data_IF_993466964785
#
_entry.id   IF_993466964785
#
_cell.length_a   1.000
_cell.length_b   1.000
_cell.length_c   1.000
_cell.angle_alpha   90.00
_cell.angle_beta   90.00
_cell.angle_gamma   90.00
#
_symmetry.space_group_name_H-M   'P 1'
#
loop_
_entity.id
_entity.type
_entity.pdbx_description
1 polymer ?
#
# COMPACT_ATOMS: atom_id res chain seq x y z
N UNK A 1 -17.35 6.89 10.64
CA UNK A 1 -16.85 5.52 11.02
C UNK A 1 -16.52 5.48 12.21
N UNK A 2 -17.32 5.90 13.40
CA UNK A 2 -17.26 5.81 14.86
C UNK A 2 -18.68 5.62 15.34
N UNK A 3 -19.63 5.65 14.43
CA UNK A 3 -20.97 5.16 15.05
C UNK A 3 -21.31 4.08 14.66
N UNK A 4 -22.27 2.86 15.14
CA UNK A 4 -22.67 1.88 15.34
C UNK A 4 -22.90 0.66 14.37
N UNK A 5 -23.38 1.80 12.80
CA UNK A 5 -23.72 0.96 11.95
C UNK A 5 -22.46 0.59 11.43
N UNK A 6 -21.49 1.23 11.33
CA UNK A 6 -20.23 1.54 10.47
C UNK A 6 -19.19 0.37 11.67
N UNK A 7 -19.07 0.69 12.86
CA UNK A 7 -18.69 -0.47 14.08
C UNK A 7 -19.05 -2.19 13.82
N UNK A 8 -20.32 -2.41 13.03
CA UNK A 8 -20.38 -3.33 12.96
C UNK A 8 -19.89 -4.11 11.47
N UNK A 9 -19.63 -3.32 10.48
CA UNK A 9 -18.37 -3.34 9.40
C UNK A 9 -17.06 -4.11 9.90
N UNK A 10 -17.09 -2.75 10.44
CA UNK A 10 -15.16 -2.59 10.99
C UNK A 10 -15.23 -2.67 12.48
N UNK A 11 -14.95 -2.96 13.08
CA UNK A 11 -14.70 -3.30 14.97
C UNK A 11 -14.25 -2.18 15.15
N UNK A 12 -12.58 -2.13 15.06
CA UNK A 12 -12.34 -0.75 15.04
C UNK A 12 -12.64 0.51 14.39
N UNK A 13 -13.89 1.02 13.46
CA UNK A 13 -13.82 2.06 12.89
C UNK A 13 -12.74 2.26 12.21
N UNK A 14 -12.38 1.89 11.28
CA UNK A 14 -11.01 1.98 10.03
C UNK A 14 -11.73 1.82 8.72
N UNK A 15 -11.31 2.19 7.83
CA UNK A 15 -11.26 2.04 6.41
C UNK A 15 -9.59 1.37 6.07
N UNK A 16 -10.01 0.27 4.73
CA UNK A 16 -11.53 0.02 4.36
C UNK A 16 -11.87 -0.75 5.11
N UNK A 17 -13.27 -0.98 4.15
CA UNK A 17 -13.99 -2.13 4.81
C UNK A 17 -15.07 -2.60 3.25
N UNK A 18 -14.99 -3.46 2.74
CA UNK A 18 -16.17 -4.24 2.09
C UNK A 18 -16.89 -4.47 1.79
N UNK A 19 -18.38 -4.25 1.61
CA UNK A 19 -19.42 -5.40 1.50
C UNK A 19 -20.07 -5.60 0.11
N UNK A 20 -19.99 -7.02 0.14
CA UNK A 20 -20.76 -7.53 -1.04
C UNK A 20 -21.59 -8.61 -0.94
N UNK A 21 -22.34 -8.44 -1.31
CA UNK A 21 -24.23 -9.07 -0.90
C UNK A 21 -23.92 -8.99 0.75
N UNK A 22 -23.80 -10.56 1.08
CA UNK A 22 -23.92 -10.94 2.55
C UNK A 22 -22.56 -10.75 3.19
N UNK A 23 -21.46 -10.62 2.51
CA UNK A 23 -20.52 -10.54 3.03
C UNK A 23 -19.66 -9.47 3.28
N UNK A 24 -19.67 -9.05 4.50
CA UNK A 24 -18.33 -8.59 5.16
C UNK A 24 -17.11 -8.32 5.64
N UNK A 25 -16.08 -8.02 4.87
CA UNK A 25 -14.62 -7.62 5.10
C UNK A 25 -14.00 -6.66 5.46
N UNK A 26 -13.20 -6.89 6.41
CA UNK A 26 -12.08 -5.41 6.59
C UNK A 26 -10.77 -6.49 6.28
N UNK A 27 -9.79 -5.73 6.22
CA UNK A 27 -8.23 -5.52 5.87
C UNK A 27 -8.09 -5.50 4.43
N UNK A 28 -7.07 -4.27 3.95
CA UNK A 28 -6.79 -3.71 2.63
C UNK A 28 -6.16 -5.04 1.41
N UNK A 29 -5.52 -6.00 2.14
CA UNK A 29 -4.58 -6.98 1.55
C UNK A 29 -5.72 -8.21 1.90
N UNK A 30 -6.75 -8.36 2.40
CA UNK A 30 -7.93 -9.49 2.09
C UNK A 30 -9.14 -8.91 0.97
N UNK A 31 -9.24 -7.87 1.43
CA UNK A 31 -10.25 -7.02 0.50
C UNK A 31 -10.14 -7.53 -0.95
N UNK A 32 -8.21 -6.43 -1.35
CA UNK A 32 -7.55 -6.88 -2.43
C UNK A 32 -7.55 -8.72 -2.93
N UNK A 33 -7.60 -9.38 -2.01
CA UNK A 33 -7.21 -11.06 -2.75
C UNK A 33 -8.95 -11.49 -2.81
N UNK A 34 -9.55 -11.28 -2.33
CA UNK A 34 -11.02 -11.35 -2.03
C UNK A 34 -11.63 -10.79 -3.96
N UNK A 35 -11.40 -10.00 -4.09
CA UNK A 35 -11.84 -9.63 -5.51
C UNK A 35 -11.12 -9.51 -6.58
N UNK A 36 -9.99 -9.94 -6.13
CA UNK A 36 -9.15 -10.91 -7.36
C UNK A 36 -9.50 -12.24 -7.55
N UNK A 37 -9.83 -13.07 -6.43
CA UNK A 37 -10.13 -14.22 -6.62
C UNK A 37 -11.50 -14.28 -6.88
N UNK A 38 -12.70 -13.13 -6.55
CA UNK A 38 -14.19 -13.13 -7.26
C UNK A 38 -14.19 -12.94 -8.35
N UNK A 39 -13.44 -11.77 -8.90
CA UNK A 39 -13.78 -11.06 -10.02
C UNK A 39 -12.80 -10.62 -10.95
N UNK A 40 -11.40 -11.02 -10.01
CA UNK A 40 -10.13 -10.88 -11.18
C UNK A 40 -9.80 -11.74 -12.53
N UNK A 41 -10.68 -13.33 -12.21
CA UNK A 41 -10.03 -13.81 -13.16
C UNK A 41 -9.03 -14.39 -13.84
N UNK A 42 -8.03 -14.71 -13.07
CA UNK A 42 -7.05 -14.28 -13.18
C UNK A 42 -5.69 -13.45 -13.61
N UNK A 43 -6.32 -12.87 -13.24
CA UNK A 43 -5.60 -10.91 -13.63
C UNK A 43 -5.28 -10.46 -12.45
N UNK A 44 -3.89 -9.96 -12.73
CA UNK A 44 -2.91 -9.11 -11.35
C UNK A 44 -1.95 -10.60 -10.45
N UNK A 45 -2.39 -11.64 -10.88
CA UNK A 45 -1.77 -12.30 -9.87
C UNK A 45 -1.36 -13.63 -10.32
N UNK A 46 0.03 -13.23 -10.37
CA UNK A 46 0.92 -15.09 -10.72
C UNK A 46 0.16 -16.25 -11.02
N UNK A 47 0.83 -17.17 -11.69
CA UNK A 47 0.51 -18.45 -11.40
C UNK A 47 1.38 -18.92 -10.24
N UNK A 48 0.48 -19.77 -9.28
CA UNK A 48 0.50 -20.17 -7.98
C UNK A 48 1.55 -21.10 -8.15
N UNK A 49 1.97 -21.70 -9.13
CA UNK A 49 3.11 -22.89 -8.93
C UNK A 49 4.43 -22.20 -9.35
N UNK A 50 4.58 -20.99 -9.38
CA UNK A 50 5.59 -20.59 -9.97
C UNK A 50 6.22 -19.52 -8.78
N UNK A 51 8.12 -19.20 -9.25
CA UNK A 51 8.56 -18.42 -8.67
C UNK A 51 8.08 -16.93 -8.46
N UNK A 52 6.97 -16.31 -9.79
CA UNK A 52 7.02 -15.08 -9.50
C UNK A 52 5.55 -15.15 -8.47
N UNK A 53 5.10 -16.15 -8.31
CA UNK A 53 3.62 -15.65 -7.42
C UNK A 53 4.55 -16.15 -5.55
N UNK A 54 5.67 -16.43 -5.60
CA UNK A 54 6.36 -16.29 -4.68
C UNK A 54 6.86 -15.28 -4.03
N UNK A 55 7.76 -14.44 -5.22
CA UNK A 55 7.72 -13.00 -5.32
C UNK A 55 6.90 -12.12 -4.89
N UNK A 56 5.58 -12.04 -5.91
CA UNK A 56 4.45 -11.81 -5.66
C UNK A 56 3.34 -11.30 -4.54
N UNK A 57 3.58 -12.50 -3.37
CA UNK A 57 3.21 -13.01 -2.40
C UNK A 57 3.63 -12.20 -1.21
N UNK A 58 5.25 -11.99 -1.19
CA UNK A 58 5.96 -11.28 -0.55
C UNK A 58 6.17 -9.65 -0.80
N UNK A 59 5.71 -9.01 -1.89
CA UNK A 59 5.71 -7.96 -2.10
C UNK A 59 4.20 -7.11 -1.81
N UNK A 60 3.35 -8.30 -2.08
CA UNK A 60 1.86 -8.05 -1.73
C UNK A 60 1.52 -7.80 -0.79
N UNK A 61 2.28 -8.48 0.57
CA UNK A 61 2.38 -8.22 2.01
C UNK A 61 3.11 -7.29 2.38
N UNK A 62 3.92 -6.86 1.49
CA UNK A 62 5.31 -5.90 2.19
C UNK A 62 4.59 -4.64 2.60
N UNK A 63 3.69 -4.26 1.88
CA UNK A 63 2.97 -3.19 2.20
C UNK A 63 2.72 -2.83 3.53
N UNK A 64 1.93 -3.37 4.00
CA UNK A 64 1.05 -3.77 5.68
C UNK A 64 2.20 -4.51 6.35
N UNK A 65 3.10 -5.46 6.20
CA UNK A 65 4.24 -5.63 7.01
C UNK A 65 5.28 -4.88 7.01
N UNK A 66 5.43 -3.78 6.68
CA UNK A 66 6.77 -3.14 6.47
C UNK A 66 6.71 -1.14 6.50
N UNK A 67 6.06 -1.09 5.39
CA UNK A 67 6.24 0.24 5.03
C UNK A 67 4.53 0.72 5.74
N UNK A 68 3.42 0.59 5.73
CA UNK A 68 2.39 1.11 6.60
C UNK A 68 2.88 1.34 7.91
N UNK A 69 3.57 0.35 9.19
CA UNK A 69 3.36 0.44 10.32
C UNK A 69 4.24 1.79 10.58
N UNK A 70 5.10 2.36 10.06
CA UNK A 70 6.04 3.48 10.24
C UNK A 70 5.44 4.69 9.87
N UNK A 71 4.99 4.39 8.46
CA UNK A 71 3.88 5.10 7.83
C UNK A 71 2.57 5.69 8.69
N UNK A 72 1.60 5.12 9.39
CA UNK A 72 0.95 5.34 9.97
C UNK A 72 1.45 5.90 11.47
N UNK A 73 2.52 5.79 11.63
CA UNK A 73 3.47 6.73 12.83
C UNK A 73 3.50 8.17 12.63
N UNK A 74 3.86 8.44 10.91
CA UNK A 74 4.16 9.22 10.31
C UNK A 74 3.08 10.26 10.23
N UNK A 75 2.48 9.51 9.74
CA UNK A 75 0.52 10.09 9.97
C UNK A 75 0.27 11.03 10.72
N UNK A 76 0.09 9.92 12.24
CA UNK A 76 -0.20 10.62 13.42
C UNK A 76 0.40 11.38 13.77
N UNK A 77 2.09 11.56 14.13
CA UNK A 77 2.64 12.63 14.28
C UNK A 77 2.64 13.44 14.26
N UNK A 78 2.56 13.96 12.54
CA UNK A 78 2.24 15.14 11.46
C UNK A 78 0.95 15.81 11.46
N UNK A 79 -0.16 14.75 10.94
CA UNK A 79 -1.19 14.95 10.81
C UNK A 79 -2.13 15.25 11.71
N UNK A 80 -2.26 13.95 12.51
CA UNK A 80 -3.81 13.46 13.20
C UNK A 80 -3.42 14.16 14.72
N UNK A 81 -2.79 14.10 15.13
CA UNK A 81 -2.32 14.90 17.13
C UNK A 81 -2.24 16.21 16.59
N UNK A 82 -2.51 17.06 17.64
CA UNK A 82 -2.39 18.25 18.09
C UNK A 82 -0.90 18.42 18.20
N UNK A 83 -0.67 19.47 18.13
CA UNK A 83 1.40 19.87 17.74
C UNK A 83 1.79 19.45 19.39
N UNK A 84 0.79 19.92 20.68
CA UNK A 84 1.47 19.87 22.01
C UNK A 84 1.67 18.24 22.40
N UNK A 85 0.54 17.08 21.66
CA UNK A 85 1.12 16.16 21.45
C UNK A 85 2.25 14.95 20.79
N UNK A 86 2.63 16.03 19.55
CA UNK A 86 3.50 15.54 18.52
C UNK A 86 4.76 15.43 19.39
N UNK A 87 5.69 13.61 18.83
CA UNK A 87 7.05 13.60 19.77
C UNK A 87 7.88 13.96 18.19
N UNK A 88 8.73 14.63 17.95
CA UNK A 88 10.05 14.68 16.81
C UNK A 88 10.70 13.48 16.46
N UNK A 89 10.81 12.75 18.09
CA UNK A 89 11.80 11.34 18.40
C UNK A 89 10.64 10.80 16.93
N UNK A 90 9.59 10.50 17.32
CA UNK A 90 8.51 9.80 16.47
C UNK A 90 8.97 9.58 15.13
N UNK A 91 8.70 10.97 14.70
CA UNK A 91 8.70 11.56 13.35
C UNK A 91 9.81 10.60 12.56
N UNK A 92 11.28 11.24 13.19
CA UNK A 92 12.86 11.24 12.57
C UNK A 92 12.73 9.38 12.78
N UNK A 93 12.41 8.67 13.49
CA UNK A 93 12.16 7.17 13.56
C UNK A 93 11.59 6.68 13.05
N UNK A 94 10.03 7.16 12.41
CA UNK A 94 9.55 6.64 10.88
C UNK A 94 9.95 7.00 9.93
N UNK A 95 10.41 8.37 9.77
CA UNK A 95 11.32 8.14 8.18
C UNK A 95 12.15 7.70 8.39
N UNK A 96 13.42 7.83 9.01
CA UNK A 96 14.40 6.39 9.12
C UNK A 96 14.04 5.32 8.67
N UNK A 97 13.03 4.35 9.39
CA UNK A 97 12.35 3.55 8.86
C UNK A 97 11.98 3.03 7.70
N UNK A 98 10.89 4.17 7.14
CA UNK A 98 10.12 4.47 6.16
C UNK A 98 11.19 4.39 4.95
N UNK A 99 12.21 5.36 4.84
CA UNK A 99 13.48 5.01 3.78
C UNK A 99 14.19 3.21 3.98
N UNK A 100 14.37 3.10 4.53
CA UNK A 100 15.27 1.88 4.38
C UNK A 100 14.24 0.37 4.34
N UNK A 101 12.72 0.97 4.29
CA UNK A 101 11.30 -0.02 3.58
C UNK A 101 11.41 0.35 2.19
N UNK A 102 11.63 1.45 1.92
CA UNK A 102 11.62 2.00 0.27
C UNK A 102 12.95 1.84 -0.31
N UNK A 103 13.86 1.72 0.31
CA UNK A 103 15.43 1.13 -0.68
C UNK A 103 14.69 -0.26 -0.73
N UNK A 104 14.72 -1.08 -0.35
CA UNK A 104 14.50 -2.62 -0.65
C UNK A 104 13.36 -2.60 -1.53
N UNK A 105 12.09 -1.50 -1.61
CA UNK A 105 10.91 -2.06 -2.76
C UNK A 105 12.12 -1.00 -4.23
N UNK A 106 13.03 -0.11 -3.90
CA UNK A 106 13.91 0.29 -4.98
C UNK A 106 14.97 -0.75 -5.55
N UNK A 107 15.22 -1.44 -4.32
CA UNK A 107 16.46 -2.31 -4.98
C UNK A 107 15.77 -3.65 -6.01
N UNK A 108 14.42 -4.09 -5.25
CA UNK A 108 13.64 -5.15 -5.74
C UNK A 108 13.28 -4.45 -7.42
N UNK A 109 12.60 -2.94 -7.68
CA UNK A 109 12.58 -2.59 -8.91
C UNK A 109 13.50 -2.44 -10.01
N UNK A 110 14.57 -2.31 -9.04
CA UNK A 110 16.00 -2.15 -10.40
C UNK A 110 15.38 -1.72 -11.47
N UNK A 111 15.66 -2.25 -12.68
CA UNK A 111 15.43 -1.60 -13.77
C UNK A 111 14.11 -1.57 -14.57
N UNK A 112 12.96 -3.11 -13.59
CA UNK A 112 12.14 -3.52 -14.07
C UNK A 112 10.68 -2.21 -13.75
N UNK A 113 9.95 -2.25 -14.41
CA UNK A 113 8.74 -1.55 -14.39
C UNK A 113 7.76 -2.08 -13.26
N UNK A 114 7.54 -2.71 -13.26
CA UNK A 114 6.85 -3.50 -12.10
C UNK A 114 7.68 -4.14 -10.70
N UNK A 115 6.66 -4.51 -9.86
CA UNK A 115 7.78 -5.38 -8.73
C UNK A 115 7.83 -6.52 -8.76
N UNK A 116 7.03 -7.22 -10.05
CA UNK A 116 7.19 -8.63 -10.13
C UNK A 116 6.43 -8.79 -11.54
N UNK A 117 7.69 -10.02 -11.80
CA UNK A 117 7.17 -10.41 -13.62
C UNK A 117 7.45 -9.50 -14.69
N UNK A 118 7.44 -9.14 -15.88
CA UNK A 118 6.65 -7.83 -17.01
C UNK A 118 5.37 -6.78 -16.48
N UNK A 119 4.46 -7.88 -16.51
CA UNK A 119 3.27 -7.32 -16.25
C UNK A 119 2.97 -6.96 -14.56
N UNK A 120 1.72 -5.74 -14.73
CA UNK A 120 1.69 -5.32 -12.77
C UNK A 120 0.55 -6.32 -12.39
N UNK A 121 1.10 -6.59 -10.91
CA UNK A 121 0.42 -7.34 -10.48
C UNK A 121 -0.44 -6.31 -8.54
N UNK A 122 -1.11 -7.46 -8.30
CA UNK A 122 -1.53 -6.63 -6.87
C UNK A 122 -0.55 -6.73 -6.05
N UNK A 123 0.62 -7.18 -6.00
CA UNK A 123 2.11 -6.16 -5.65
C UNK A 123 1.81 -4.60 -5.89
N UNK A 124 1.72 -4.35 -6.90
CA UNK A 124 1.83 -2.59 -7.27
C UNK A 124 0.67 -2.10 -6.95
N UNK A 125 -0.14 -3.22 -6.31
CA UNK A 125 -1.27 -2.29 -5.81
C UNK A 125 -1.64 -2.25 -4.30
N UNK A 126 -0.47 -2.80 -3.72
CA UNK A 126 -0.77 -2.30 -1.94
C UNK A 126 0.43 -2.00 -1.99
N UNK A 127 1.53 -2.22 -2.42
CA UNK A 127 2.94 -1.98 -2.44
C UNK A 127 3.02 -0.45 -3.00
N UNK A 128 2.86 -0.88 -4.34
CA UNK A 128 3.28 0.42 -5.11
C UNK A 128 1.98 1.77 -4.17
N UNK A 129 0.91 1.25 -4.14
CA UNK A 129 0.19 2.65 -3.27
C UNK A 129 0.79 2.86 -1.94
N UNK A 130 1.70 2.01 -1.52
CA UNK A 130 2.26 2.77 -0.39
C UNK A 130 3.28 3.72 -0.53
N UNK A 131 4.32 3.23 -1.93
CA UNK A 131 5.51 4.03 -2.34
C UNK A 131 4.52 5.11 -2.76
N UNK A 132 3.76 5.46 -3.56
CA UNK A 132 2.32 6.70 -4.05
C UNK A 132 2.79 7.80 -2.60
N UNK A 133 1.68 6.84 -1.73
CA UNK A 133 1.21 7.56 -0.36
C UNK A 133 2.81 7.95 0.18
N UNK A 134 3.79 7.68 0.38
CA UNK A 134 5.11 7.88 1.13
C UNK A 134 5.40 9.22 0.33
N UNK A 135 5.57 9.22 -1.47
CA UNK A 135 5.99 9.85 -2.24
C UNK A 135 4.89 11.48 -1.58
N UNK A 136 3.89 11.27 -1.81
CA UNK A 136 2.61 12.33 -1.12
C UNK A 136 2.86 12.82 0.11
N UNK A 137 3.52 12.24 0.86
CA UNK A 137 3.70 12.63 2.08
C UNK A 137 4.77 13.46 2.65
N UNK A 138 5.77 13.42 1.51
CA UNK A 138 7.12 14.58 1.20
C UNK A 138 8.00 13.67 1.51
N UNK A 139 8.50 12.08 1.88
CA UNK A 139 8.85 11.39 2.00
C UNK A 139 10.16 11.31 1.53
N UNK A 140 11.44 11.60 1.57
CA UNK A 140 12.40 12.17 0.73
C UNK A 140 12.92 10.85 -0.31
N UNK A 141 13.19 10.59 -1.56
CA UNK A 141 13.52 9.31 -2.21
C UNK A 141 14.69 9.89 -3.32
N UNK A 142 15.39 10.48 -3.29
CA UNK A 142 16.69 11.02 -3.62
C UNK A 142 17.53 9.46 -3.63
N UNK A 143 17.29 9.01 -2.46
CA UNK A 143 18.64 7.93 -2.33
C UNK A 143 17.79 6.50 -3.11
N UNK A 144 16.49 6.60 -3.96
CA UNK A 144 15.92 5.70 -4.28
C UNK A 144 15.65 5.91 -6.11
N UNK A 145 16.05 5.77 -6.91
CA UNK A 145 15.90 7.09 -8.03
C UNK A 145 14.77 6.37 -8.81
N UNK A 146 14.94 4.74 -8.86
CA UNK A 146 13.91 4.27 -9.67
C UNK A 146 12.06 3.83 -9.07
N UNK A 147 12.02 4.80 -7.72
CA UNK A 147 10.47 5.14 -7.19
C UNK A 147 9.76 6.25 -7.79
N UNK A 148 10.28 7.29 -8.20
CA UNK A 148 9.98 8.35 -8.96
C UNK A 148 9.03 7.95 -10.40
N UNK A 149 9.77 7.35 -11.15
CA UNK A 149 9.16 6.77 -12.46
C UNK A 149 8.36 5.87 -12.42
N UNK A 150 8.22 4.72 -11.11
CA UNK A 150 7.63 3.83 -10.56
C UNK A 150 5.93 4.61 -10.32
N UNK A 151 6.23 5.68 -9.30
CA UNK A 151 5.18 6.70 -8.90
C UNK A 151 4.41 7.38 -10.03
N UNK A 152 4.86 7.48 -10.81
CA UNK A 152 4.17 8.19 -12.27
C UNK A 152 4.21 7.54 -13.36
N UNK A 153 4.44 5.76 -12.82
CA UNK A 153 3.59 4.89 -14.06
C UNK A 153 2.43 4.28 -13.29
N UNK A 154 2.15 4.26 -12.17
CA UNK A 154 1.15 3.91 -11.39
C UNK A 154 -0.50 4.64 -11.25
N UNK A 155 0.59 5.93 -10.87
CA UNK A 155 -0.80 7.25 -10.63
C UNK A 155 -1.26 7.03 -12.12
N UNK A 156 -0.61 7.57 -13.12
CA UNK A 156 -1.11 7.48 -14.26
C UNK A 156 -2.14 6.96 -14.97
N UNK A 157 -2.25 5.41 -14.17
CA UNK A 157 -3.10 4.70 -14.64
C UNK A 157 -4.71 5.49 -15.18
N UNK A 158 -5.86 4.82 -16.02
CA UNK A 158 -6.92 5.02 -16.17
C UNK A 158 -7.94 5.10 -14.66
N UNK A 159 -7.62 3.47 -14.22
CA UNK A 159 -8.05 2.87 -12.77
C UNK A 159 -7.68 3.81 -11.96
N UNK A 160 -6.16 4.43 -11.68
CA UNK A 160 -5.51 5.02 -10.29
C UNK A 160 -6.02 6.38 -10.46
N UNK A 161 -5.99 6.95 -11.76
CA UNK A 161 -6.95 8.35 -11.41
C UNK A 161 -8.50 8.31 -11.36
N UNK A 162 -9.42 7.51 -12.04
CA UNK A 162 -10.89 7.45 -11.71
C UNK A 162 -10.75 6.99 -10.23
N UNK A 163 -9.95 5.79 -9.86
CA UNK A 163 -10.13 6.08 -7.68
C UNK A 163 -9.94 6.84 -6.78
N UNK A 164 -8.99 7.86 -7.57
CA UNK A 164 -8.53 9.22 -6.72
C UNK A 164 -9.49 10.38 -6.98
N UNK A 165 -10.40 10.18 -7.90
CA UNK A 165 -11.24 11.04 -7.89
C UNK A 165 -12.87 10.46 -7.26
N UNK A 166 -12.98 9.88 -6.55
CA UNK A 166 -13.89 8.97 -5.43
C UNK A 166 -13.60 9.57 -4.84
#
# INVERSE_FOLDING_TARGET
MREAPYLAKHPMGRVPALEDGEITLFESGAIVQYILAKYGKGRFVPEMQTAEFAAYLQWFHYAEGMIMPPMNTYVVETILLPQERRTEINVKRSVKLLGQMLTAVNTQLGDRNFLVGSDITAADFMTGHAVIMSHRFGIDMTATPNLLPYVERLSTRPAFIKADQL
#
